data_IF_504235451517
#
_entry.id   IF_504235451517
#
_cell.length_a   1.000
_cell.length_b   1.000
_cell.length_c   1.000
_cell.angle_alpha   90.00
_cell.angle_beta   90.00
_cell.angle_gamma   90.00
#
_symmetry.space_group_name_H-M   'P 1'
#
loop_
_entity.id
_entity.type
_entity.pdbx_description
1 polymer ?
#
# COMPACT_ATOMS: atom_id res chain seq x y z
N UNK A 1 54.60 15.74 15.13
CA UNK A 1 53.04 16.31 13.96
C UNK A 1 52.22 17.76 14.75
N UNK A 2 52.07 18.51 13.90
CA UNK A 2 51.27 20.04 14.26
C UNK A 2 49.84 19.41 14.41
N UNK A 3 49.39 20.16 14.85
CA UNK A 3 48.21 20.18 15.12
C UNK A 3 47.40 20.51 14.42
N UNK A 4 47.47 20.92 13.15
CA UNK A 4 47.10 21.13 11.88
C UNK A 4 47.02 19.84 10.71
N UNK A 5 48.09 19.48 11.16
CA UNK A 5 47.97 17.89 10.17
C UNK A 5 47.00 17.13 11.14
N UNK A 6 46.78 16.68 12.37
CA UNK A 6 45.91 15.68 12.83
C UNK A 6 44.48 16.73 12.44
N UNK A 7 44.24 17.88 12.48
CA UNK A 7 42.95 18.36 11.74
C UNK A 7 42.79 17.74 10.72
N UNK A 8 43.55 18.42 9.53
CA UNK A 8 43.70 17.60 8.34
C UNK A 8 42.92 16.09 7.66
N UNK A 9 44.06 15.38 8.63
CA UNK A 9 44.04 13.82 8.72
C UNK A 9 42.31 13.44 9.04
N UNK A 10 41.85 13.56 10.10
CA UNK A 10 40.51 13.31 10.71
C UNK A 10 39.12 14.29 9.13
N UNK A 11 39.98 15.42 9.16
CA UNK A 11 38.63 16.07 7.97
C UNK A 11 39.18 15.10 6.82
N UNK A 12 39.73 14.38 5.96
CA UNK A 12 40.21 13.89 5.00
C UNK A 12 39.51 12.51 5.48
N UNK A 13 39.57 11.78 6.25
CA UNK A 13 39.02 11.08 6.86
C UNK A 13 37.37 10.66 6.76
N UNK A 14 36.77 12.21 7.60
CA UNK A 14 35.45 12.05 7.46
C UNK A 14 34.75 12.13 5.80
N UNK A 15 35.67 13.30 5.29
CA UNK A 15 35.71 13.25 3.45
C UNK A 15 35.29 12.07 3.00
N UNK A 16 36.37 11.41 3.13
CA UNK A 16 36.42 9.93 2.51
C UNK A 16 35.78 8.74 3.28
N UNK A 17 35.19 8.44 3.94
CA UNK A 17 34.27 7.82 4.55
C UNK A 17 33.06 8.05 5.11
N UNK A 18 33.23 9.31 5.76
CA UNK A 18 31.79 9.64 6.81
C UNK A 18 30.50 10.03 5.13
N UNK A 19 30.97 10.88 4.30
CA UNK A 19 30.39 11.40 3.08
C UNK A 19 29.44 10.02 2.62
N UNK A 20 30.33 8.90 2.11
CA UNK A 20 29.85 7.68 1.34
C UNK A 20 28.94 6.82 2.22
N UNK A 21 29.26 6.85 2.94
CA UNK A 21 28.44 6.07 4.75
C UNK A 21 26.90 7.18 4.73
N UNK A 22 27.05 8.49 4.95
CA UNK A 22 25.86 9.03 4.69
C UNK A 22 25.02 8.96 3.69
N UNK A 23 25.75 9.30 2.35
CA UNK A 23 25.27 9.30 1.56
C UNK A 23 24.70 7.42 1.00
N UNK A 24 25.16 6.44 1.65
CA UNK A 24 24.51 5.30 1.69
C UNK A 24 23.33 5.30 2.45
N UNK A 25 23.48 5.49 3.46
CA UNK A 25 22.31 5.24 4.79
C UNK A 25 20.87 6.10 4.20
N UNK A 26 21.14 7.19 3.99
CA UNK A 26 20.27 8.34 3.10
C UNK A 26 19.62 8.10 2.13
N UNK A 27 20.09 7.46 1.16
CA UNK A 27 19.81 6.38 -0.23
C UNK A 27 18.52 4.99 0.13
N UNK A 28 19.19 4.62 1.32
CA UNK A 28 18.49 3.53 2.21
C UNK A 28 16.92 3.92 2.76
N UNK A 29 16.99 4.94 3.91
CA UNK A 29 16.05 5.54 4.11
C UNK A 29 15.20 6.23 3.21
N UNK A 30 15.62 6.75 2.10
CA UNK A 30 14.98 7.82 0.90
C UNK A 30 13.55 5.98 0.21
N UNK A 31 14.71 5.41 0.30
CA UNK A 31 13.93 4.02 -0.32
C UNK A 31 12.83 3.55 0.55
N UNK A 32 13.16 3.41 1.82
CA UNK A 32 12.09 2.54 2.88
C UNK A 32 11.19 3.50 3.18
N UNK A 33 11.46 4.81 3.05
CA UNK A 33 10.36 5.69 3.11
C UNK A 33 9.40 6.15 2.25
N UNK A 34 9.90 6.01 1.13
CA UNK A 34 9.17 5.70 -0.44
C UNK A 34 7.94 4.82 -0.41
N UNK A 35 8.63 3.29 -0.01
CA UNK A 35 8.12 2.09 0.22
C UNK A 35 6.72 2.22 1.15
N UNK A 36 6.95 2.74 2.18
CA UNK A 36 6.42 2.78 3.72
C UNK A 36 4.88 4.07 2.98
N UNK A 37 5.30 5.14 2.26
CA UNK A 37 4.51 5.84 1.57
C UNK A 37 3.00 5.37 0.38
N UNK A 38 3.91 4.82 -0.01
CA UNK A 38 3.43 3.57 -0.95
C UNK A 38 2.33 2.72 -0.44
N UNK A 39 2.69 2.14 0.83
CA UNK A 39 2.21 1.62 1.88
C UNK A 39 0.37 2.07 2.83
N UNK A 40 1.33 3.26 2.45
CA UNK A 40 -0.16 4.53 3.38
C UNK A 40 -0.89 4.75 2.22
N UNK A 41 -0.83 4.83 1.17
CA UNK A 41 -1.49 4.87 0.45
C UNK A 41 -2.35 4.09 0.01
N UNK A 42 -2.03 2.68 -0.04
CA UNK A 42 -2.26 1.64 -0.54
C UNK A 42 -3.38 1.78 0.83
N UNK A 43 -3.01 1.60 2.15
CA UNK A 43 -4.08 1.45 3.28
C UNK A 43 -5.32 2.69 3.33
N UNK A 44 -4.98 4.04 2.78
CA UNK A 44 -6.15 4.65 2.89
C UNK A 44 -7.20 4.34 1.59
N UNK A 45 -6.74 3.45 0.46
CA UNK A 45 -7.44 3.39 -0.65
C UNK A 45 -8.06 2.21 -0.34
N UNK A 46 -7.55 1.39 0.48
CA UNK A 46 -8.49 0.25 1.06
C UNK A 46 -9.70 0.80 1.91
N UNK A 47 -9.32 1.86 2.80
CA UNK A 47 -10.48 2.03 3.87
C UNK A 47 -11.48 2.82 2.58
N UNK A 48 -10.77 3.84 1.88
CA UNK A 48 -12.09 4.60 0.86
C UNK A 48 -12.87 3.48 0.26
N UNK A 49 -12.55 2.25 -0.32
CA UNK A 49 -13.44 1.03 -0.56
C UNK A 49 -13.96 0.83 0.19
N UNK A 50 -14.06 0.50 1.39
CA UNK A 50 -14.87 -0.40 2.40
C UNK A 50 -15.70 1.36 2.48
N UNK A 51 -15.27 2.02 3.32
CA UNK A 51 -16.50 3.93 3.26
C UNK A 51 -17.87 3.63 1.94
N UNK A 52 -16.83 3.67 0.93
CA UNK A 52 -17.50 3.96 -0.29
C UNK A 52 -18.38 2.56 -0.43
N UNK A 53 -18.17 1.36 -0.49
CA UNK A 53 -19.17 -0.14 0.01
C UNK A 53 -20.40 -0.24 0.85
N UNK A 54 -19.62 0.42 2.04
CA UNK A 54 -20.85 0.49 3.17
C UNK A 54 -21.72 2.15 2.90
N UNK A 55 -21.82 3.10 2.15
CA UNK A 55 -22.57 3.79 1.60
C UNK A 55 -23.26 3.56 0.88
N UNK A 56 -22.35 2.65 0.16
CA UNK A 56 -23.73 1.93 -1.08
C UNK A 56 -24.63 1.18 -0.55
N UNK A 57 -24.26 0.15 0.69
CA UNK A 57 -24.56 -0.84 1.05
C UNK A 57 -25.83 -0.18 2.04
N UNK A 58 -25.87 1.14 2.78
CA UNK A 58 -26.50 1.72 3.87
C UNK A 58 -27.40 2.01 2.73
N UNK A 59 -27.18 2.78 1.42
CA UNK A 59 -28.12 3.95 1.08
C UNK A 59 -29.22 3.25 -0.35
N UNK A 60 -28.67 1.48 0.27
CA UNK A 60 -29.23 0.96 -0.91
C UNK A 60 -29.05 0.67 -2.69
N UNK A 61 -28.38 1.74 -2.52
CA UNK A 61 -28.31 2.18 -4.45
C UNK A 61 -27.24 0.93 -5.59
N UNK A 62 -27.90 0.09 -5.69
CA UNK A 62 -27.21 -0.93 -6.36
C UNK A 62 -27.14 -0.61 -7.76
N UNK A 63 -26.78 0.69 -8.49
CA UNK A 63 -26.92 1.28 -9.71
C UNK A 63 -25.69 0.75 -10.45
N UNK A 64 -25.74 0.53 -11.36
CA UNK A 64 -24.97 0.33 -11.94
C UNK A 64 -24.01 1.15 -12.36
N UNK A 65 -24.00 2.66 -12.18
CA UNK A 65 -22.93 3.18 -11.93
C UNK A 65 -22.05 3.36 -10.57
N UNK A 66 -22.00 2.84 -9.83
CA UNK A 66 -21.76 2.51 -8.27
C UNK A 66 -21.19 1.29 -8.60
N UNK A 67 -21.10 -0.18 -9.60
CA UNK A 67 -20.82 -1.01 -9.84
C UNK A 67 -19.46 -0.96 -10.98
N UNK A 68 -19.62 0.14 -11.74
CA UNK A 68 -18.29 0.19 -12.60
C UNK A 68 -17.50 1.30 -11.27
N UNK A 69 -17.89 2.37 -10.47
CA UNK A 69 -16.92 2.77 -9.66
C UNK A 69 -16.28 1.91 -8.62
N UNK A 70 -16.83 0.67 -8.39
CA UNK A 70 -16.23 -0.13 -7.20
C UNK A 70 -15.20 -0.78 -8.48
N UNK A 71 -14.99 -1.18 -9.49
CA UNK A 71 -14.78 -1.74 -10.42
C UNK A 71 -13.33 -0.78 -10.92
N UNK A 72 -13.49 0.36 -10.77
CA UNK A 72 -12.97 1.00 -10.90
C UNK A 72 -11.68 1.25 -10.09
N UNK A 73 -12.38 1.62 -8.59
CA UNK A 73 -11.44 1.50 -7.16
C UNK A 73 -10.38 -0.29 -7.17
N UNK A 74 -11.20 -1.31 -8.15
CA UNK A 74 -10.43 -2.79 -7.99
C UNK A 74 -9.04 -2.10 -9.20
N UNK A 75 -8.89 -1.64 -10.12
CA UNK A 75 -8.42 -1.52 -10.57
C UNK A 75 -6.93 -0.68 -10.15
N UNK A 76 -7.81 0.67 -9.47
CA UNK A 76 -6.42 1.83 -8.78
C UNK A 76 -5.90 1.06 -7.82
N UNK A 77 -6.32 0.20 -7.30
CA UNK A 77 -6.03 -1.20 -5.98
C UNK A 77 -4.46 -1.80 -6.98
N UNK A 78 -5.11 -1.98 -7.74
CA UNK A 78 -4.46 -3.28 -8.55
C UNK A 78 -2.94 -2.68 -9.11
N UNK A 79 -3.06 -1.29 -9.60
CA UNK A 79 -2.35 -0.43 -9.90
C UNK A 79 -1.17 -0.01 -9.06
N UNK A 80 -1.86 0.06 -7.54
CA UNK A 80 -0.87 0.57 -6.38
C UNK A 80 -0.05 -0.28 -5.79
N UNK A 81 -0.25 -1.68 -5.72
CA UNK A 81 0.37 -3.47 -5.73
C UNK A 81 0.91 -3.39 -6.55
N UNK A 82 0.80 -2.95 -7.89
CA UNK A 82 2.02 -3.34 -9.07
C UNK A 82 2.80 -1.91 -8.56
N UNK A 83 2.79 -1.05 -8.07
CA UNK A 83 3.92 0.25 -7.96
C UNK A 83 4.56 -0.35 -6.46
N UNK A 84 3.99 -0.78 -5.93
CA UNK A 84 4.55 -1.26 -4.42
C UNK A 84 5.97 -2.65 -4.83
N UNK A 85 5.59 -3.27 -5.87
CA UNK A 85 6.31 -3.99 -6.65
C UNK A 85 7.48 -4.18 -7.15
N UNK A 86 7.20 -3.00 -7.61
CA UNK A 86 8.58 -2.33 -8.50
C UNK A 86 9.41 -1.44 -7.12
N UNK A 87 9.12 -0.99 -6.61
CA UNK A 87 9.63 -0.56 -4.96
C UNK A 87 10.35 -1.42 -4.61
N UNK A 88 9.83 -2.43 -4.20
CA UNK A 88 10.42 -3.59 -3.52
C UNK A 88 10.11 -5.10 -4.10
N UNK A 89 10.57 -5.87 -5.22
CA UNK A 89 10.32 -7.01 -5.69
C UNK A 89 10.33 -8.24 -4.77
N UNK A 90 8.35 -8.32 -4.95
CA UNK A 90 8.15 -9.52 -3.80
C UNK A 90 7.23 -10.30 -4.36
N UNK A 91 6.41 -11.31 -4.00
CA UNK A 91 5.18 -11.66 -4.64
C UNK A 91 4.46 -10.85 -4.87
N UNK A 92 3.24 -11.24 -5.68
CA UNK A 92 2.06 -10.78 -5.46
C UNK A 92 0.61 -11.36 -5.36
N UNK A 93 -0.17 -10.73 -4.86
CA UNK A 93 -1.04 -10.95 -3.71
C UNK A 93 -2.45 -11.15 -4.68
N UNK A 94 -2.19 -12.09 -5.61
CA UNK A 94 -3.61 -12.43 -6.89
C UNK A 94 -4.78 -12.74 -6.36
N UNK A 95 -4.45 -13.66 -5.31
CA UNK A 95 -5.86 -14.45 -4.74
C UNK A 95 -6.64 -12.95 -3.82
N UNK A 96 -5.88 -12.35 -3.48
CA UNK A 96 -6.90 -11.42 -2.26
C UNK A 96 -7.19 -10.54 -2.64
N UNK A 97 -6.66 -10.23 -4.18
CA UNK A 97 -6.91 -9.26 -5.33
C UNK A 97 -7.97 -9.86 -5.74
N UNK A 98 -8.28 -10.81 -6.30
CA UNK A 98 -9.52 -11.82 -6.91
C UNK A 98 -10.70 -11.36 -5.74
N UNK A 99 -10.05 -12.06 -4.91
CA UNK A 99 -11.48 -11.96 -3.60
C UNK A 99 -11.86 -10.60 -3.37
N UNK A 100 -11.26 -9.35 -2.97
CA UNK A 100 -11.45 -8.63 -3.51
C UNK A 100 -12.44 -7.80 -4.57
N UNK A 101 -12.19 -8.40 -5.55
CA UNK A 101 -12.91 -8.22 -6.81
C UNK A 101 -14.65 -8.93 -6.18
N UNK A 102 -14.35 -10.02 -6.46
CA UNK A 102 -15.71 -10.62 -6.16
C UNK A 102 -16.73 -10.07 -4.85
N UNK A 103 -16.05 -9.74 -4.13
CA UNK A 103 -16.73 -8.69 -2.87
C UNK A 103 -17.22 -7.96 -3.39
N UNK A 104 -16.60 -7.26 -3.89
CA UNK A 104 -17.02 -5.83 -4.40
C UNK A 104 -18.04 -5.29 -5.65
N UNK A 105 -17.80 -6.35 -6.06
CA UNK A 105 -18.73 -6.83 -6.98
C UNK A 105 -19.91 -7.63 -7.41
N UNK A 106 -19.85 -9.34 -7.52
CA UNK A 106 -20.71 -10.20 -7.37
C UNK A 106 -21.86 -9.90 -5.73
N UNK A 107 -20.81 -9.90 -4.88
CA UNK A 107 -21.69 -10.10 -3.58
C UNK A 107 -22.43 -8.94 -2.82
N UNK A 108 -21.60 -7.63 -3.00
CA UNK A 108 -22.13 -6.26 -3.06
C UNK A 108 -23.49 -5.71 -3.68
N UNK A 109 -23.10 -6.46 -5.06
CA UNK A 109 -24.53 -6.25 -5.78
C UNK A 109 -25.41 -7.20 -6.19
N UNK A 110 -25.23 -8.40 -5.26
CA UNK A 110 -26.54 -9.45 -5.59
C UNK A 110 -27.64 -9.40 -4.78
N UNK A 111 -28.32 -10.27 -5.53
CA UNK A 111 -30.26 -10.01 -5.16
C UNK A 111 -30.31 -10.39 -3.88
N UNK A 112 -29.02 -11.26 -3.58
CA UNK A 112 -29.72 -12.29 -2.22
C UNK A 112 -29.33 -10.98 -0.91
N UNK A 113 -29.95 -10.40 -0.05
CA UNK A 113 -29.90 -9.84 1.06
C UNK A 113 -28.75 -10.22 2.24
N UNK A 114 -28.92 -11.74 2.17
CA UNK A 114 -27.77 -12.20 3.29
C UNK A 114 -26.42 -12.43 2.50
N UNK A 115 -26.48 -12.39 1.04
CA UNK A 115 -25.25 -11.85 0.52
C UNK A 115 -24.90 -10.81 0.56
N UNK A 116 -25.81 -9.74 0.70
CA UNK A 116 -24.75 -8.38 0.50
C UNK A 116 -24.41 -8.05 2.18
N UNK A 117 -25.32 -8.37 3.27
CA UNK A 117 -24.85 -8.06 4.45
C UNK A 117 -23.36 -8.72 5.17
N UNK A 118 -23.55 -9.95 4.26
CA UNK A 118 -22.53 -10.51 4.80
C UNK A 118 -21.07 -10.17 3.40
N UNK A 119 -21.26 -9.87 2.44
CA UNK A 119 -20.04 -9.04 1.46
C UNK A 119 -19.45 -8.33 2.68
N UNK A 120 -19.84 -7.05 3.00
CA UNK A 120 -19.27 -6.20 3.88
C UNK A 120 -17.95 -6.32 4.95
N UNK A 121 -18.88 -7.47 5.74
CA UNK A 121 -18.09 -8.27 6.85
C UNK A 121 -16.92 -9.12 5.58
N UNK A 122 -17.30 -9.51 4.61
CA UNK A 122 -15.41 -10.39 3.95
C UNK A 122 -14.95 -9.55 3.64
N UNK A 123 -15.44 -8.54 3.11
CA UNK A 123 -14.58 -7.08 2.60
C UNK A 123 -13.21 -7.00 3.64
N UNK A 124 -13.71 -6.56 4.86
CA UNK A 124 -13.00 -6.18 6.13
C UNK A 124 -12.14 -7.26 6.01
N UNK A 125 -12.39 -8.25 6.17
CA UNK A 125 -11.60 -9.53 6.29
C UNK A 125 -10.69 -10.23 5.55
N UNK A 126 -10.47 -9.68 3.79
CA UNK A 126 -10.03 -9.74 3.17
C UNK A 126 -9.12 -8.38 2.82
N UNK A 127 -9.32 -7.23 2.98
CA UNK A 127 -8.55 -5.86 3.12
C UNK A 127 -7.42 -6.15 4.06
N UNK A 128 -7.73 -6.72 5.52
CA UNK A 128 -6.53 -6.82 6.31
C UNK A 128 -5.78 -7.69 5.83
N UNK A 129 -5.32 -8.92 5.30
CA UNK A 129 -4.38 -9.55 4.91
C UNK A 129 -3.55 -8.90 3.56
N UNK A 130 -4.80 -7.94 2.73
CA UNK A 130 -3.69 -7.31 1.76
C UNK A 130 -3.18 -6.40 2.25
N UNK A 131 -2.93 -5.69 3.15
CA UNK A 131 -2.10 -4.73 3.77
C UNK A 131 -1.21 -5.79 4.27
N UNK A 132 -1.13 -6.77 5.30
CA UNK A 132 -0.26 -7.19 5.78
C UNK A 132 0.52 -7.94 4.86
N UNK A 133 0.32 -8.04 3.55
CA UNK A 133 1.20 -8.80 2.76
C UNK A 133 2.30 -7.75 2.35
N UNK A 134 2.03 -6.42 2.75
CA UNK A 134 3.34 -5.39 2.28
C UNK A 134 3.66 -4.91 3.64
N UNK A 135 4.63 -5.35 4.34
CA UNK A 135 4.97 -5.03 5.74
C UNK A 135 5.92 -4.01 5.56
N UNK A 136 5.34 -2.81 6.20
CA UNK A 136 6.51 -1.38 6.47
C UNK A 136 7.55 -1.68 6.74
N UNK A 137 8.58 -1.54 6.19
CA UNK A 137 10.32 -1.10 6.56
C UNK A 137 10.81 -0.13 7.08
N UNK A 138 10.98 -0.50 8.63
CA UNK A 138 11.62 0.80 9.51
C UNK A 138 13.38 0.37 9.24
N UNK A 139 13.69 1.82 8.91
CA UNK A 139 14.97 2.04 8.82
C UNK A 139 15.27 3.90 8.43
#
# INVERSE_FOLDING_TARGET
MQLSDIIASISLLVSVVGIPISYCLGGRNAKHSTYNAAIDELENLCQKILNESLIIHKEMDYSETNYHRMIANHKLLQAKCSKINVLVPQDYPRNQLREIKQIITDQLFSEESNQRDTAIRNLIYKLTPLIEFYPKKFL
#
